data_IF_407972800750
#
_entry.id   IF_407972800750
#
_cell.length_a   1.000
_cell.length_b   1.000
_cell.length_c   1.000
_cell.angle_alpha   90.00
_cell.angle_beta   90.00
_cell.angle_gamma   90.00
#
_symmetry.space_group_name_H-M   'P 1'
#
loop_
_entity.id
_entity.type
_entity.pdbx_description
1 polymer ?
#
# COMPACT_ATOMS: atom_id res chain seq x y z
N UNK A 1 8.49 -23.67 13.45
CA UNK A 1 9.43 -22.65 12.59
C UNK A 1 8.50 -21.95 11.09
N UNK A 2 7.49 -22.92 10.89
CA UNK A 2 7.09 -22.26 9.69
C UNK A 2 5.54 -21.60 10.11
N UNK A 3 5.00 -21.40 11.41
CA UNK A 3 4.21 -20.95 11.53
C UNK A 3 4.74 -19.30 12.02
N UNK A 4 6.24 -19.28 12.67
CA UNK A 4 6.55 -17.95 12.74
C UNK A 4 6.85 -17.39 11.84
N UNK A 5 7.20 -17.93 10.27
CA UNK A 5 7.64 -17.66 8.74
C UNK A 5 6.41 -16.88 8.18
N UNK A 6 5.30 -17.67 8.52
CA UNK A 6 3.78 -17.18 7.88
C UNK A 6 3.45 -16.44 8.86
N UNK A 7 3.71 -16.04 10.33
CA UNK A 7 3.00 -15.09 10.99
C UNK A 7 3.77 -13.71 10.74
N UNK A 8 4.95 -14.02 10.52
CA UNK A 8 6.08 -12.86 10.45
C UNK A 8 5.52 -12.27 8.37
N UNK A 9 5.28 -12.99 7.70
CA UNK A 9 5.31 -12.73 6.19
C UNK A 9 3.93 -11.89 6.42
N UNK A 10 2.65 -12.24 7.10
CA UNK A 10 1.22 -11.28 7.45
C UNK A 10 1.81 -10.11 7.80
N UNK A 11 2.55 -10.10 8.99
CA UNK A 11 2.63 -8.94 9.61
C UNK A 11 3.46 -7.90 8.55
N UNK A 12 4.13 -8.31 7.83
CA UNK A 12 5.21 -7.63 7.00
C UNK A 12 4.36 -7.20 5.85
N UNK A 13 3.10 -8.17 5.51
CA UNK A 13 2.08 -7.58 4.44
C UNK A 13 1.14 -6.32 5.13
N UNK A 14 0.38 -6.50 6.10
CA UNK A 14 -0.16 -5.79 7.01
C UNK A 14 0.37 -4.52 7.53
N UNK A 15 2.00 -4.04 7.66
CA UNK A 15 2.75 -3.35 7.88
C UNK A 15 2.60 -2.46 6.41
N UNK A 16 2.58 -3.44 5.16
CA UNK A 16 3.06 -2.45 3.87
C UNK A 16 1.77 -1.98 3.60
N UNK A 17 0.74 -2.55 3.67
CA UNK A 17 -0.66 -2.30 3.39
C UNK A 17 -1.42 -0.92 4.20
N UNK A 18 -0.49 -0.81 5.42
CA UNK A 18 -0.76 0.31 6.01
C UNK A 18 -0.04 1.66 5.84
N UNK A 19 1.22 1.65 5.28
CA UNK A 19 2.33 2.58 4.82
C UNK A 19 1.78 2.99 3.21
N UNK A 20 1.14 2.14 3.06
CA UNK A 20 0.43 2.51 1.35
C UNK A 20 -0.58 3.50 1.53
N UNK A 21 -1.62 2.71 2.81
CA UNK A 21 -2.78 3.61 2.93
C UNK A 21 -2.41 4.95 3.63
N UNK A 22 -1.09 5.48 3.95
CA UNK A 22 -0.67 6.51 4.74
C UNK A 22 -0.01 7.33 3.35
N UNK A 23 0.43 6.78 2.36
CA UNK A 23 1.17 7.33 1.56
C UNK A 23 0.02 7.77 0.18
N UNK A 24 -1.20 7.23 0.71
CA UNK A 24 -2.63 7.82 -0.38
C UNK A 24 -2.98 8.76 0.57
N UNK A 25 -3.04 8.49 2.06
CA UNK A 25 -3.96 9.39 2.33
C UNK A 25 -3.19 11.26 2.46
N UNK A 26 -1.80 11.05 1.92
CA UNK A 26 -0.74 12.42 2.09
C UNK A 26 -0.81 12.60 0.59
N UNK A 27 -1.08 12.29 0.06
CA UNK A 27 -1.19 12.24 -1.64
C UNK A 27 -2.44 12.87 -1.57
N UNK A 28 -3.59 12.32 -0.98
CA UNK A 28 -4.86 12.85 -1.17
C UNK A 28 -4.64 14.39 -0.68
N UNK A 29 -3.92 14.49 0.59
CA UNK A 29 -3.89 15.90 1.13
C UNK A 29 -3.26 17.10 0.84
N UNK A 30 -2.18 16.72 -0.42
CA UNK A 30 -1.48 17.54 -1.31
C UNK A 30 -2.27 17.51 -2.03
N UNK A 31 -3.03 17.07 -3.16
CA UNK A 31 -4.22 17.33 -3.57
C UNK A 31 -5.16 18.54 -3.41
N UNK A 32 -5.89 18.05 -2.18
CA UNK A 32 -6.45 19.00 -1.19
C UNK A 32 -6.33 20.15 -1.25
N UNK A 33 -5.09 20.44 -1.00
CA UNK A 33 -4.21 22.07 -0.71
C UNK A 33 -4.33 22.95 -1.39
N UNK A 34 -3.86 22.91 -2.73
CA UNK A 34 -4.23 23.67 -3.70
C UNK A 34 -5.46 23.81 -4.33
N UNK A 35 -6.54 22.57 -3.89
CA UNK A 35 -8.36 23.01 -4.08
C UNK A 35 -8.33 24.16 -3.40
N UNK A 36 -7.72 23.65 -1.70
CA UNK A 36 -8.71 24.84 -0.79
C UNK A 36 -7.77 26.11 -0.80
N UNK A 37 -6.50 26.37 -1.62
CA UNK A 37 -6.39 27.35 -1.39
C UNK A 37 -7.22 28.04 -3.08
N UNK A 38 -7.24 27.41 -4.22
CA UNK A 38 -8.12 27.89 -4.79
C UNK A 38 -9.31 28.76 -4.30
N UNK A 39 -9.99 27.65 -3.62
CA UNK A 39 -11.52 28.06 -3.16
C UNK A 39 -10.95 29.22 -2.30
N UNK A 40 -10.24 29.01 -1.51
CA UNK A 40 -10.48 30.29 -0.48
C UNK A 40 -10.10 31.48 -1.64
N UNK A 41 -9.07 31.88 -2.23
CA UNK A 41 -8.78 32.79 -3.33
C UNK A 41 -10.13 33.49 -4.07
N UNK A 42 -11.27 32.61 -4.44
CA UNK A 42 -12.11 32.65 -5.19
C UNK A 42 -13.24 33.32 -4.10
N UNK A 43 -13.33 32.80 -2.87
CA UNK A 43 -13.90 33.41 -1.88
C UNK A 43 -13.63 34.79 -2.15
N UNK A 44 -12.27 35.00 -1.73
CA UNK A 44 -11.81 36.15 -1.34
C UNK A 44 -11.78 37.55 -2.65
N UNK A 45 -11.72 37.09 -4.10
CA UNK A 45 -12.58 37.50 -4.87
C UNK A 45 -13.74 38.05 -5.12
N UNK A 46 -14.97 37.24 -4.86
CA UNK A 46 -15.85 37.66 -4.58
C UNK A 46 -16.20 38.11 -3.81
N UNK A 47 -15.87 38.47 -2.35
CA UNK A 47 -16.15 39.14 -1.19
C UNK A 47 -15.66 40.86 -1.64
N UNK A 48 -14.63 40.66 -2.33
CA UNK A 48 -13.76 42.26 -2.79
C UNK A 48 -15.15 42.74 -4.07
N UNK A 49 -15.48 41.55 -4.79
CA UNK A 49 -16.38 41.99 -5.50
C UNK A 49 -17.83 42.63 -5.18
N UNK A 50 -18.31 41.93 -4.33
CA UNK A 50 -19.68 42.52 -3.21
C UNK A 50 -19.08 43.20 -2.84
N UNK A 51 -17.99 43.88 -2.23
CA UNK A 51 -17.36 44.90 -1.41
C UNK A 51 -17.71 46.45 -2.45
N UNK A 52 -17.20 45.54 -3.74
CA UNK A 52 -17.47 47.04 -4.50
C UNK A 52 -18.38 47.08 -5.21
N UNK A 53 -19.31 45.94 -5.46
CA UNK A 53 -20.74 46.81 -5.62
C UNK A 53 -21.44 47.27 -4.76
N UNK A 54 -21.55 46.63 -3.53
CA UNK A 54 -22.20 47.66 -2.43
C UNK A 54 -21.42 49.25 -2.68
N UNK A 55 -20.33 49.13 -2.60
CA UNK A 55 -19.82 50.73 -2.72
C UNK A 55 -20.61 51.39 -3.84
N UNK A 56 -20.78 50.60 -5.17
CA UNK A 56 -21.29 51.20 -6.04
C UNK A 56 -22.72 51.37 -6.25
N UNK A 57 -23.59 50.84 -5.30
CA UNK A 57 -25.17 50.68 -4.90
C UNK A 57 -25.60 51.53 -4.09
N UNK A 58 -24.72 52.00 -2.82
CA UNK A 58 -24.90 52.92 -1.56
C UNK A 58 -24.90 54.12 -2.02
N UNK A 59 -25.83 55.44 -1.80
CA UNK A 59 -25.45 57.01 -1.97
C UNK A 59 -24.59 57.14 -1.33
N UNK A 60 -23.44 57.82 -2.15
CA UNK A 60 -22.08 58.63 -1.49
C UNK A 60 -21.61 58.75 -0.61
N UNK A 61 -20.88 57.71 0.44
CA UNK A 61 -20.36 58.12 1.34
C UNK A 61 -18.95 58.44 1.77
N UNK A 62 -18.88 59.37 2.30
CA UNK A 62 -17.59 60.01 2.66
C UNK A 62 -16.28 59.64 1.90
N UNK A 63 -15.69 60.25 1.13
CA UNK A 63 -14.88 59.48 -0.11
C UNK A 63 -13.69 58.57 1.02
N UNK A 64 -13.74 57.35 0.92
CA UNK A 64 -12.72 56.48 1.61
C UNK A 64 -11.39 57.28 1.18
N UNK A 65 -10.10 57.41 2.28
CA UNK A 65 -9.45 57.47 2.43
C UNK A 65 -8.64 56.88 1.22
N UNK A 66 -7.94 58.26 0.38
CA UNK A 66 -7.21 57.49 -0.76
C UNK A 66 -6.00 56.49 -0.63
N UNK A 67 -5.28 56.55 0.00
CA UNK A 67 -4.97 54.72 0.62
C UNK A 67 -5.37 53.58 0.83
N UNK A 68 -6.78 53.79 1.04
CA UNK A 68 -7.52 52.35 0.99
C UNK A 68 -7.84 52.19 -0.23
N UNK A 69 -8.07 52.92 -1.26
CA UNK A 69 -8.55 53.09 -2.77
C UNK A 69 -7.50 52.56 -2.80
N UNK A 70 -6.19 52.81 -3.86
CA UNK A 70 -5.12 52.47 -3.64
C UNK A 70 -4.27 51.21 -3.43
N UNK A 71 -4.94 50.79 -2.15
CA UNK A 71 -4.60 49.09 -2.37
C UNK A 71 -5.33 48.35 -2.85
N UNK A 72 -7.06 48.51 -3.14
CA UNK A 72 -7.79 48.09 -3.07
C UNK A 72 -7.68 47.66 -5.12
N UNK A 73 -7.26 48.68 -5.45
CA UNK A 73 -6.70 49.00 -7.36
C UNK A 73 -5.66 48.08 -7.26
N UNK A 74 -4.62 48.00 -6.47
CA UNK A 74 -3.12 47.26 -6.19
C UNK A 74 -3.65 45.68 -6.07
N UNK A 75 -4.28 45.53 -4.96
CA UNK A 75 -4.49 44.38 -4.51
C UNK A 75 -5.88 43.21 -5.30
N UNK A 76 -6.58 43.76 -6.29
CA UNK A 76 -7.60 43.10 -7.47
C UNK A 76 -6.65 42.69 -8.58
N UNK A 77 -5.79 43.48 -9.31
CA UNK A 77 -4.94 42.91 -10.24
C UNK A 77 -3.78 42.04 -10.02
N UNK A 78 -3.49 42.11 -8.48
CA UNK A 78 -2.62 41.01 -8.09
C UNK A 78 -3.33 39.46 -7.84
N UNK A 79 -4.83 39.37 -7.30
CA UNK A 79 -5.57 38.70 -7.34
C UNK A 79 -6.06 37.88 -8.81
N UNK A 80 -5.82 38.95 -9.55
CA UNK A 80 -6.82 38.48 -10.84
C UNK A 80 -5.29 37.73 -11.65
N UNK A 81 -4.33 37.88 -11.41
CA UNK A 81 -3.10 37.24 -11.74
C UNK A 81 -2.42 36.23 -11.03
N UNK A 82 -2.84 35.98 -10.02
CA UNK A 82 -2.80 34.55 -8.96
C UNK A 82 -3.44 33.43 -9.37
N UNK A 83 -5.01 34.08 -9.97
CA UNK A 83 -6.28 32.96 -10.43
C UNK A 83 -5.11 31.65 -11.33
N UNK A 84 -5.21 32.63 -12.47
CA UNK A 84 -4.52 31.71 -13.75
C UNK A 84 -3.02 31.33 -13.43
N UNK A 85 -2.04 31.45 -12.62
CA UNK A 85 -1.28 31.17 -12.04
C UNK A 85 -1.50 29.70 -11.11
N UNK A 86 -2.25 30.19 -9.65
CA UNK A 86 -2.60 28.57 -9.28
C UNK A 86 -3.30 27.42 -10.41
N UNK A 87 -4.23 27.88 -10.63
CA UNK A 87 -5.33 26.70 -11.87
C UNK A 87 -4.00 26.33 -12.92
N UNK A 88 -2.59 27.03 -13.22
CA UNK A 88 -1.62 26.08 -13.76
C UNK A 88 -1.00 25.38 -12.90
N UNK A 89 -0.78 25.88 -12.28
CA UNK A 89 -0.25 25.25 -10.97
C UNK A 89 -0.69 23.64 -10.36
N UNK A 90 -2.38 23.96 -10.36
CA UNK A 90 -2.98 22.43 -10.33
C UNK A 90 -3.36 21.77 -11.80
N UNK A 91 -2.98 22.46 -12.54
CA UNK A 91 -2.85 21.24 -13.90
C UNK A 91 -1.72 20.58 -14.30
N UNK A 92 -0.90 21.73 -13.86
CA UNK A 92 0.64 20.72 -14.02
C UNK A 92 1.10 19.45 -12.87
N UNK A 93 0.30 20.04 -11.57
CA UNK A 93 0.37 19.14 -10.19
C UNK A 93 -0.37 17.78 -11.06
N UNK A 94 -1.74 17.59 -11.15
CA UNK A 94 -2.67 16.78 -11.35
C UNK A 94 -1.77 15.83 -12.19
N UNK A 95 -1.72 15.80 -13.50
CA UNK A 95 -0.99 14.59 -14.12
C UNK A 95 0.24 14.15 -13.69
N UNK A 96 1.14 15.19 -13.03
CA UNK A 96 2.37 14.32 -11.66
C UNK A 96 1.51 13.29 -10.54
N UNK A 97 0.64 13.98 -9.91
CA UNK A 97 0.02 13.49 -8.80
C UNK A 97 -0.34 11.93 -9.30
N UNK A 98 -1.19 12.06 -10.40
CA UNK A 98 -1.88 10.58 -11.52
C UNK A 98 -0.49 10.08 -12.04
N UNK A 99 0.00 10.14 -12.22
CA UNK A 99 1.33 9.66 -12.94
C UNK A 99 2.10 8.87 -11.58
N UNK A 100 1.80 9.46 -10.61
CA UNK A 100 2.85 9.22 -8.91
C UNK A 100 1.54 8.02 -8.15
N UNK A 101 0.63 8.22 -8.34
CA UNK A 101 -0.55 7.21 -8.36
C UNK A 101 -0.38 5.72 -8.53
N UNK A 102 -0.24 6.28 -10.13
CA UNK A 102 0.01 4.99 -11.40
C UNK A 102 0.55 4.22 -10.61
N UNK A 103 2.48 4.88 -10.65
CA UNK A 103 3.47 4.28 -10.22
C UNK A 103 3.39 3.23 -8.97
N UNK A 104 2.47 4.02 -8.24
CA UNK A 104 2.38 3.33 -6.61
C UNK A 104 1.72 2.29 -6.51
N UNK A 105 0.74 2.02 -7.50
CA UNK A 105 -0.09 0.98 -7.28
C UNK A 105 0.62 -0.06 -8.32
N UNK A 106 1.36 0.39 -9.51
CA UNK A 106 2.12 -0.66 -10.21
C UNK A 106 2.86 -1.15 -9.16
N UNK A 107 3.60 -0.66 -8.33
CA UNK A 107 4.47 -1.26 -6.83
C UNK A 107 3.98 -1.78 -6.01
N UNK A 108 2.29 -1.69 -6.00
CA UNK A 108 1.85 -2.80 -5.13
C UNK A 108 1.92 -3.73 -5.83
N UNK A 109 0.80 -3.57 -6.86
CA UNK A 109 0.91 -4.91 -7.92
C UNK A 109 2.02 -5.59 -8.08
N UNK A 110 3.23 -5.43 -7.87
CA UNK A 110 4.32 -5.65 -8.36
C UNK A 110 4.61 -6.86 -7.07
N UNK A 111 4.93 -6.02 -5.72
CA UNK A 111 4.76 -6.63 -4.17
C UNK A 111 4.50 -7.49 -3.89
N UNK A 112 2.95 -7.28 -4.05
CA UNK A 112 1.54 -8.28 -4.36
C UNK A 112 2.21 -9.80 -4.98
N UNK A 113 2.81 -9.64 -6.13
CA UNK A 113 3.42 -10.69 -7.00
C UNK A 113 4.13 -11.19 -6.47
N UNK A 114 5.18 -10.67 -6.34
CA UNK A 114 6.26 -11.21 -5.01
C UNK A 114 6.15 -11.64 -3.81
N UNK A 115 4.72 -11.55 -3.20
CA UNK A 115 4.39 -11.85 -1.94
C UNK A 115 3.67 -13.28 -2.45
N UNK A 116 3.02 -13.15 -3.69
CA UNK A 116 2.11 -14.43 -3.97
C UNK A 116 3.23 -15.81 -4.40
N UNK A 117 4.14 -15.21 -5.53
CA UNK A 117 5.07 -16.46 -5.58
C UNK A 117 6.04 -16.65 -4.31
N UNK A 118 6.44 -16.07 -3.55
CA UNK A 118 7.10 -16.64 -2.26
C UNK A 118 6.23 -17.49 -1.19
N UNK A 119 4.65 -17.11 -1.42
CA UNK A 119 3.73 -18.05 -1.05
C UNK A 119 3.60 -19.54 -1.59
N UNK A 120 3.26 -18.95 -3.05
CA UNK A 120 3.25 -20.23 -3.51
C UNK A 120 4.69 -21.32 -3.44
N UNK A 121 5.84 -20.90 -3.29
CA UNK A 121 7.26 -21.16 -3.20
C UNK A 121 7.43 -22.46 -1.87
N UNK A 122 7.05 -21.26 -0.82
CA UNK A 122 6.44 -21.68 0.28
C UNK A 122 5.93 -23.20 0.61
N UNK A 123 4.99 -23.10 0.10
CA UNK A 123 3.55 -24.39 -0.15
C UNK A 123 4.38 -25.67 -1.04
N UNK A 124 5.27 -25.08 -2.11
CA UNK A 124 5.63 -25.82 -2.52
C UNK A 124 6.83 -26.68 -1.83
N UNK A 125 7.72 -25.74 -1.53
CA UNK A 125 8.87 -26.49 -0.24
C UNK A 125 8.02 -27.34 0.80
N UNK A 126 7.10 -27.14 1.06
CA UNK A 126 6.25 -27.63 2.04
C UNK A 126 5.51 -29.33 1.57
N UNK A 127 5.03 -28.63 0.72
CA UNK A 127 4.66 -30.38 -0.18
C UNK A 127 5.73 -31.35 -0.60
N UNK A 128 6.73 -30.77 -0.66
CA UNK A 128 8.24 -31.52 -1.33
C UNK A 128 8.90 -31.95 0.35
N UNK A 129 8.64 -31.16 1.51
CA UNK A 129 8.79 -31.90 2.91
C UNK A 129 8.29 -33.17 3.46
N UNK A 130 6.60 -33.02 3.14
CA UNK A 130 5.70 -33.67 3.64
C UNK A 130 6.33 -35.16 2.36
N UNK A 131 6.34 -35.20 1.37
CA UNK A 131 6.97 -36.20 0.43
C UNK A 131 7.63 -36.81 1.02
N UNK A 132 8.81 -36.12 1.35
CA UNK A 132 10.34 -36.72 1.78
C UNK A 132 10.07 -37.25 3.35
N UNK A 133 9.32 -37.04 3.83
CA UNK A 133 8.60 -37.06 5.17
C UNK A 133 7.66 -38.82 5.24
N UNK A 134 7.30 -38.90 3.95
CA UNK A 134 6.56 -39.83 3.80
C UNK A 134 7.50 -41.15 3.31
N UNK A 135 8.21 -41.01 2.04
CA UNK A 135 8.86 -41.82 1.48
C UNK A 135 10.31 -42.26 2.99
N UNK A 136 10.36 -41.63 4.01
CA UNK A 136 11.47 -42.09 5.14
C UNK A 136 10.58 -43.15 6.13
N UNK A 137 9.55 -42.78 5.82
CA UNK A 137 8.73 -43.73 6.95
C UNK A 137 8.12 -44.63 6.11
N UNK A 138 8.14 -44.76 5.09
CA UNK A 138 7.90 -46.37 4.09
C UNK A 138 9.11 -46.65 3.92
N UNK A 139 10.36 -46.13 3.81
CA UNK A 139 11.30 -47.14 3.77
C UNK A 139 12.27 -47.48 5.56
N UNK A 140 11.54 -46.84 6.47
CA UNK A 140 11.78 -46.95 7.88
C UNK A 140 10.64 -48.90 8.09
N UNK A 141 9.56 -48.69 7.57
CA UNK A 141 8.92 -49.57 7.37
C UNK A 141 8.86 -50.67 7.07
N UNK A 142 9.73 -50.79 6.01
CA UNK A 142 10.46 -51.97 4.89
C UNK A 142 11.25 -51.93 5.84
N UNK A 143 12.31 -51.53 6.42
CA UNK A 143 13.37 -51.89 7.41
C UNK A 143 13.03 -52.85 8.24
N UNK A 144 11.63 -52.44 9.11
CA UNK A 144 11.38 -53.17 9.93
C UNK A 144 10.75 -54.16 9.88
N UNK A 145 9.95 -53.99 8.71
CA UNK A 145 10.12 -56.12 8.03
C UNK A 145 10.63 -57.11 7.85
N UNK A 146 11.80 -56.47 6.68
CA UNK A 146 13.08 -57.06 6.61
C UNK A 146 13.22 -57.47 7.85
N UNK A 147 13.82 -56.94 9.36
CA UNK A 147 14.30 -57.56 10.28
C UNK A 147 13.66 -58.23 10.55
N UNK A 148 12.02 -58.06 10.90
CA UNK A 148 11.07 -59.00 11.18
C UNK A 148 11.20 -60.26 10.83
N UNK A 149 10.82 -60.15 9.39
CA UNK A 149 11.50 -61.67 8.43
C UNK A 149 12.54 -61.78 8.59
N UNK A 150 14.02 -61.49 9.25
CA UNK A 150 15.31 -62.05 9.65
C UNK A 150 15.10 -63.20 10.72
N UNK A 151 14.40 -61.77 12.01
CA UNK A 151 14.58 -62.53 13.25
C UNK A 151 13.53 -64.15 13.02
N UNK A 152 12.59 -64.03 12.27
CA UNK A 152 11.64 -65.33 12.07
C UNK A 152 12.63 -66.46 11.92
N UNK A 153 13.11 -66.38 10.82
CA UNK A 153 14.16 -67.23 10.47
C UNK A 153 15.33 -67.81 10.94
N UNK A 154 15.67 -66.67 11.87
CA UNK A 154 16.85 -67.04 12.83
C UNK A 154 15.77 -67.97 14.34
N UNK A 155 14.02 -67.59 14.10
CA UNK A 155 13.61 -68.35 15.27
C UNK A 155 13.43 -69.81 14.85
N UNK A 156 13.13 -69.53 13.44
CA UNK A 156 12.92 -71.10 12.18
C UNK A 156 14.12 -72.33 12.40
N UNK A 157 15.02 -71.66 12.19
CA UNK A 157 16.32 -72.34 12.20
C UNK A 157 17.33 -72.72 13.90
N UNK A 158 16.94 -71.83 14.82
CA UNK A 158 17.52 -72.61 15.84
C UNK A 158 16.17 -73.16 16.65
N UNK A 159 14.87 -73.24 15.90
CA UNK A 159 13.85 -74.38 16.28
C UNK A 159 14.08 -75.79 15.72
N UNK A 160 14.82 -75.76 14.56
CA UNK A 160 15.02 -77.22 13.67
C UNK A 160 16.25 -77.82 14.12
N UNK A 161 17.48 -76.91 14.62
CA UNK A 161 18.63 -77.33 15.14
C UNK A 161 18.20 -78.00 16.07
N UNK A 162 17.15 -77.24 17.70
CA UNK A 162 16.70 -78.43 18.33
C UNK A 162 15.97 -79.77 18.91
N UNK A 163 15.63 -79.89 17.24
CA UNK A 163 14.67 -80.95 17.22
C UNK A 163 15.75 -82.02 16.35
N UNK A 164 16.87 -81.77 15.81
CA UNK A 164 17.08 -82.65 14.94
C UNK A 164 18.51 -83.39 16.04
N UNK A 165 18.54 -83.09 17.13
CA UNK A 165 19.38 -83.51 17.78
C UNK A 165 18.17 -84.55 19.13
#
# INVERSE_FOLDING_TARGET
>A
MLLLLLLLLLLLLLLLLLLLLLLLLLLLLLLLLPLLLLLLLLLLLLLLLVLLLLVLLLPPPPPPPPRLLLLLLLLLPLLLLLLPLLLLLLLLLLPLLLLLLLLLLLLLLLLLLLLLLLLLLLLLLLLLLLLLLQLLLLLLLLLLLLLLLLLLLILLHHHHHHHSQ
#
